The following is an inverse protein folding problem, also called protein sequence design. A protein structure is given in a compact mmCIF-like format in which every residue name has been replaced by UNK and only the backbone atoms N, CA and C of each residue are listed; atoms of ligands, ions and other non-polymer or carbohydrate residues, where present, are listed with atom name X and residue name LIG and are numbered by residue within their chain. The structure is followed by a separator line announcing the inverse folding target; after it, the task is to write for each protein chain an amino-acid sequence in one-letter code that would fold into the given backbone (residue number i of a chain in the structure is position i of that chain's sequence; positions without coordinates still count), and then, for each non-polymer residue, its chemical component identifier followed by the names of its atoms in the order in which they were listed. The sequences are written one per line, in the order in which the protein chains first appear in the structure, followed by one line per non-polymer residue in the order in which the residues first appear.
data_IF_414524886075
#
_entry.id   IF_414524886075
#
_cell.length_a   1.000
_cell.length_b   1.000
_cell.length_c   1.000
_cell.angle_alpha   90.00
_cell.angle_beta   90.00
_cell.angle_gamma   90.00
#
_symmetry.space_group_name_H-M   'P 1'
#
loop_
_entity.id
_entity.type
_entity.pdbx_description
1 polymer ?
#
# COMPACT_ATOMS: atom_id res chain seq x y z
N UNK A 1 -6.65 -3.88 17.24
CA UNK A 1 -5.57 -3.71 15.91
C UNK A 1 -6.34 -2.60 15.12
N UNK A 2 -5.44 -1.95 14.40
CA UNK A 2 -5.91 -1.40 13.22
C UNK A 2 -5.44 0.01 13.92
N UNK A 3 -4.82 0.79 14.70
CA UNK A 3 -4.86 1.91 14.98
C UNK A 3 -3.36 2.46 14.27
N UNK A 4 -2.49 1.91 13.60
CA UNK A 4 -1.31 2.26 12.97
C UNK A 4 -1.53 2.10 11.40
N UNK A 5 -1.66 2.52 10.68
CA UNK A 5 -1.87 2.59 9.12
C UNK A 5 -0.13 2.69 8.89
N UNK A 6 0.26 1.76 8.01
CA UNK A 6 1.66 1.88 7.09
C UNK A 6 1.37 1.65 6.07
N UNK A 7 1.48 2.80 5.25
CA UNK A 7 2.12 2.85 3.53
C UNK A 7 3.12 2.42 2.77
N UNK A 8 3.30 1.61 1.97
CA UNK A 8 4.53 1.57 1.04
C UNK A 8 4.31 1.45 -0.28
N UNK A 9 5.21 1.84 -0.96
CA UNK A 9 5.39 1.73 -2.54
C UNK A 9 4.82 0.48 -3.29
N UNK A 10 5.82 -0.38 -2.91
CA UNK A 10 5.53 -1.61 -3.95
C UNK A 10 5.19 -2.98 -3.00
N UNK A 11 4.28 -3.90 -3.39
CA UNK A 11 3.87 -4.69 -2.86
C UNK A 11 4.95 -5.69 -2.14
N UNK A 12 6.31 -5.78 -2.99
CA UNK A 12 7.35 -6.55 -1.97
C UNK A 12 7.36 -6.03 -0.61
N UNK A 13 7.70 -4.71 -0.65
CA UNK A 13 7.78 -3.72 0.34
C UNK A 13 6.96 -4.00 1.32
N UNK A 14 5.54 -4.06 1.13
CA UNK A 14 4.53 -4.06 1.85
C UNK A 14 5.20 -5.49 2.73
N UNK A 15 5.04 -6.66 2.16
CA UNK A 15 5.63 -8.18 1.97
C UNK A 15 6.67 -8.56 3.48
N UNK A 16 7.42 -7.96 2.88
CA UNK A 16 8.76 -7.84 3.47
C UNK A 16 8.55 -7.03 5.56
N UNK A 17 8.28 -6.07 4.92
CA UNK A 17 7.66 -5.19 6.43
C UNK A 17 6.71 -5.91 7.19
N UNK A 18 5.69 -6.72 6.60
CA UNK A 18 4.67 -7.66 7.55
C UNK A 18 5.89 -8.77 8.13
N UNK A 19 6.49 -8.96 7.21
CA UNK A 19 7.41 -10.58 7.87
C UNK A 19 8.40 -9.57 8.91
N UNK A 20 8.56 -8.57 9.21
CA UNK A 20 9.75 -8.08 9.70
C UNK A 20 9.14 -7.67 11.03
N UNK A 21 8.05 -7.36 11.01
CA UNK A 21 6.91 -6.48 12.27
C UNK A 21 6.56 -7.82 12.65
N UNK A 22 6.14 -9.24 12.26
CA UNK A 22 5.38 -10.06 12.88
C UNK A 22 6.25 -10.81 13.33
N UNK A 23 7.68 -10.91 13.08
CA UNK A 23 8.94 -11.30 13.55
C UNK A 23 9.34 -10.64 14.76
N UNK A 24 9.73 -9.17 14.63
CA UNK A 24 9.91 -8.49 16.21
C UNK A 24 8.80 -8.19 17.05
N UNK A 25 7.29 -8.76 16.74
CA UNK A 25 6.49 -8.69 17.57
C UNK A 25 6.77 -10.13 18.69
N UNK A 26 6.75 -11.18 17.59
CA UNK A 26 7.28 -12.53 18.62
C UNK A 26 8.25 -12.40 19.39
N UNK A 27 9.50 -11.89 18.99
CA UNK A 27 10.59 -11.79 19.67
C UNK A 27 10.44 -11.33 21.47
N UNK A 28 9.24 -9.74 20.95
CA UNK A 28 9.43 -8.99 22.05
C UNK A 28 8.38 -9.75 22.85
N UNK A 29 7.57 -10.63 22.30
CA UNK A 29 6.68 -10.88 23.19
C UNK A 29 7.05 -12.35 24.09
N UNK A 30 8.24 -13.17 23.53
CA UNK A 30 8.98 -13.91 23.55
C UNK A 30 10.03 -13.29 24.96
N UNK A 31 10.80 -12.07 25.02
CA UNK A 31 11.40 -11.26 25.44
C UNK A 31 10.82 -11.35 27.22
N UNK A 32 9.34 -10.53 27.05
CA UNK A 32 8.56 -9.99 28.08
C UNK A 32 8.41 -11.69 28.49
N UNK A 33 8.13 -12.74 28.04
CA UNK A 33 8.00 -13.36 28.78
C UNK A 33 9.18 -14.42 29.44
N UNK A 34 10.55 -14.11 29.02
CA UNK A 34 11.51 -14.61 29.86
C UNK A 34 12.36 -13.79 30.44
N UNK A 35 11.87 -12.18 30.83
CA UNK A 35 12.45 -10.95 31.43
C UNK A 35 14.00 -10.92 30.71
N UNK A 36 13.95 -11.91 29.54
CA UNK A 36 15.40 -11.29 28.95
C UNK A 36 15.77 -11.50 27.64
N UNK A 37 16.33 -10.66 26.62
CA UNK A 37 16.71 -10.86 25.25
C UNK A 37 18.10 -10.41 25.07
N UNK A 38 18.32 -11.03 24.10
CA UNK A 38 20.42 -11.24 23.99
C UNK A 38 20.16 -10.17 22.66
N UNK A 39 18.66 -9.45 22.32
CA UNK A 39 18.64 -8.23 21.02
C UNK A 39 18.75 -7.07 22.29
N UNK A 40 19.68 -5.83 21.94
CA UNK A 40 19.93 -4.86 22.39
C UNK A 40 18.84 -3.88 22.70
N UNK A 41 18.00 -3.76 21.95
CA UNK A 41 16.76 -3.01 21.81
C UNK A 41 15.63 -3.90 22.35
N UNK A 42 15.30 -4.80 22.46
CA UNK A 42 14.30 -5.75 23.63
C UNK A 42 14.83 -5.48 25.09
N UNK A 43 16.23 -5.62 25.12
CA UNK A 43 16.46 -5.51 26.49
C UNK A 43 16.65 -4.48 27.31
N UNK A 44 16.84 -3.22 26.51
CA UNK A 44 16.96 -1.95 27.07
C UNK A 44 15.14 -1.38 26.92
N UNK A 45 14.04 -1.76 26.44
CA UNK A 45 12.79 -2.36 26.58
C UNK A 45 12.42 -2.75 27.94
N UNK A 46 13.07 -3.84 28.33
CA UNK A 46 12.95 -4.36 29.12
C UNK A 46 12.86 -3.83 30.56
N UNK A 47 14.68 -3.32 30.47
CA UNK A 47 14.95 -2.36 31.38
C UNK A 47 14.19 -1.30 31.55
N UNK A 48 13.49 -0.54 30.60
CA UNK A 48 12.61 0.67 30.88
C UNK A 48 11.40 0.45 31.90
N UNK A 49 11.15 -0.85 31.33
CA UNK A 49 9.77 -1.57 32.26
C UNK A 49 9.68 -2.64 33.46
N UNK A 50 10.23 -2.51 34.35
CA UNK A 50 11.12 -3.37 35.38
C UNK A 50 9.81 -3.92 35.89
N UNK A 51 8.80 -3.50 36.23
CA UNK A 51 7.34 -3.83 36.86
C UNK A 51 7.31 -5.34 36.42
N UNK A 52 6.65 -6.15 37.20
CA UNK A 52 6.35 -7.57 36.77
C UNK A 52 4.94 -7.56 36.45
N UNK A 53 4.24 -6.80 37.14
CA UNK A 53 2.83 -6.47 36.40
C UNK A 53 2.63 -5.96 35.60
N UNK A 54 3.34 -4.46 34.72
CA UNK A 54 3.28 -4.30 33.40
C UNK A 54 4.04 -4.97 32.92
N UNK A 55 5.47 -5.83 32.64
CA UNK A 55 5.74 -7.02 31.85
C UNK A 55 4.56 -7.81 31.36
N UNK A 56 3.91 -8.60 32.35
CA UNK A 56 2.75 -9.81 32.15
C UNK A 56 1.55 -8.97 30.91
N UNK A 57 1.47 -7.65 31.27
CA UNK A 57 0.14 -6.71 30.75
C UNK A 57 0.99 -6.17 28.87
N UNK A 58 2.10 -6.38 29.13
CA UNK A 58 2.72 -6.09 27.81
C UNK A 58 2.84 -7.43 26.94
N UNK A 59 3.04 -8.43 27.32
CA UNK A 59 3.01 -9.55 27.02
C UNK A 59 1.92 -10.43 26.59
N UNK A 60 0.79 -9.69 27.66
CA UNK A 60 -0.22 -10.25 26.83
C UNK A 60 -1.21 -9.02 25.93
N UNK A 61 -0.96 -7.96 25.60
CA UNK A 61 -0.93 -7.12 24.39
C UNK A 61 -0.10 -7.60 23.19
N UNK A 62 1.31 -8.12 23.23
CA UNK A 62 1.92 -8.26 22.33
C UNK A 62 1.31 -9.65 21.87
N UNK A 63 0.96 -10.29 22.54
CA UNK A 63 -0.22 -11.84 22.35
C UNK A 63 -1.29 -11.58 21.67
N UNK A 64 -1.85 -10.23 21.96
CA UNK A 64 -2.99 -10.45 21.13
C UNK A 64 -2.63 -9.44 19.93
N UNK A 65 -1.68 -8.61 19.83
CA UNK A 65 -1.06 -8.20 18.36
C UNK A 65 -0.72 -8.90 18.05
N UNK A 66 -0.37 -10.15 17.81
CA UNK A 66 -0.08 -11.30 17.11
C UNK A 66 -1.12 -12.37 16.71
N UNK A 67 -2.26 -12.35 17.30
CA UNK A 67 -3.34 -12.96 16.96
C UNK A 67 -3.98 -12.32 15.92
N UNK A 68 -3.92 -10.95 16.15
CA UNK A 68 -4.95 -10.22 14.76
C UNK A 68 -4.13 -9.79 13.87
N UNK A 69 -2.89 -9.76 13.92
CA UNK A 69 -1.79 -9.50 12.83
C UNK A 69 -2.09 -9.43 11.48
N UNK A 70 -2.96 -10.74 11.68
CA UNK A 70 -3.11 -10.96 9.77
C UNK A 70 -4.18 -9.63 9.46
N UNK A 71 -4.61 -8.77 9.86
CA UNK A 71 -5.65 -7.75 10.08
C UNK A 71 -5.21 -6.31 10.28
N UNK A 72 -3.37 -6.15 10.08
CA UNK A 72 -2.94 -4.86 10.01
C UNK A 72 -2.92 -3.92 9.35
N UNK A 73 -3.01 -2.86 9.35
CA UNK A 73 -3.11 -2.05 8.38
C UNK A 73 -1.70 -1.57 7.82
N UNK A 74 -1.37 -2.76 7.28
CA UNK A 74 -0.26 -2.47 6.54
C UNK A 74 -0.29 -2.63 4.59
N UNK A 75 -0.67 -1.67 4.03
CA UNK A 75 -0.91 -2.09 2.69
C UNK A 75 0.24 -1.07 1.49
N UNK A 76 0.16 -1.01 0.53
CA UNK A 76 0.74 -0.04 -0.45
C UNK A 76 -0.07 1.27 -0.96
N UNK A 77 0.51 2.30 -0.94
CA UNK A 77 -0.32 3.45 -1.33
C UNK A 77 -1.99 3.25 -1.87
N UNK A 78 -1.53 2.64 -3.29
CA UNK A 78 -2.47 2.27 -4.23
C UNK A 78 -3.79 1.54 -3.11
N UNK A 79 -3.13 0.15 -2.66
CA UNK A 79 -4.54 -0.62 -2.01
C UNK A 79 -5.25 0.11 -0.94
N UNK A 80 -4.11 1.32 0.23
CA UNK A 80 -5.16 1.97 0.99
C UNK A 80 -5.90 3.05 0.34
N UNK A 81 -5.74 3.79 -0.55
CA UNK A 81 -6.76 4.44 -1.14
C UNK A 81 -7.54 3.57 -1.75
N UNK A 82 -7.36 2.82 -2.43
CA UNK A 82 -9.00 2.01 -3.11
C UNK A 82 -9.80 1.49 -1.72
N UNK A 83 -9.19 1.13 -0.66
CA UNK A 83 -10.46 0.31 0.74
C UNK A 83 -10.68 1.91 1.25
N UNK A 84 -10.04 2.63 0.89
CA UNK A 84 -10.47 4.25 1.84
C UNK A 84 -12.23 4.79 0.87
N UNK A 85 -11.81 4.39 -0.78
CA UNK A 85 -12.64 4.53 -1.50
C UNK A 85 -13.78 4.03 -1.53
N UNK A 86 -13.63 2.37 -1.42
CA UNK A 86 -14.82 1.21 -1.10
C UNK A 86 -15.75 1.85 0.23
N UNK A 87 -14.52 1.73 1.11
CA UNK A 87 -15.63 1.78 2.59
C UNK A 87 -16.24 3.21 2.44
N UNK A 88 -16.16 4.33 1.87
CA UNK A 88 -16.76 5.35 1.84
C UNK A 88 -17.47 5.71 0.54
N UNK A 89 -17.60 4.48 0.11
CA UNK A 89 -18.44 4.86 -1.28
C UNK A 89 -19.62 5.62 -1.51
N UNK A 90 -20.33 5.55 -0.45
CA UNK A 90 -21.48 7.08 -0.29
C UNK A 90 -20.91 8.43 -0.76
N UNK A 91 -19.73 8.45 -0.04
CA UNK A 91 -19.34 9.82 0.60
C UNK A 91 -18.75 10.03 -1.24
N UNK A 92 -17.72 9.49 -1.40
CA UNK A 92 -16.99 9.72 -2.60
C UNK A 92 -17.65 9.19 -4.11
N UNK A 93 -18.53 8.85 -4.09
CA UNK A 93 -19.27 8.72 -5.17
C UNK A 93 -19.03 7.78 -5.95
N UNK A 94 -18.04 6.82 -5.29
CA UNK A 94 -17.67 6.06 -6.18
C UNK A 94 -18.39 4.67 -6.80
N UNK A 95 -18.33 4.62 -8.02
CA UNK A 95 -19.38 3.12 -8.31
C UNK A 95 -18.67 2.01 -7.62
N UNK A 96 -19.61 1.17 -6.79
CA UNK A 96 -18.89 -0.02 -6.17
C UNK A 96 -17.76 -1.33 -7.28
N UNK A 97 -18.04 -1.01 -8.13
CA UNK A 97 -17.54 -1.62 -9.55
C UNK A 97 -16.36 -1.41 -10.14
N UNK A 98 -15.39 -0.40 -9.05
CA UNK A 98 -14.10 0.35 -10.13
C UNK A 98 -13.18 -0.40 -9.90
N UNK A 99 -12.20 -0.55 -10.91
CA UNK A 99 -11.29 -1.22 -10.99
C UNK A 99 -10.01 -0.92 -11.19
N UNK A 100 -8.79 -1.09 -10.60
CA UNK A 100 -7.48 -0.08 -10.39
C UNK A 100 -7.01 -0.47 -11.51
N UNK A 101 -6.91 0.46 -12.57
CA UNK A 101 -5.64 0.46 -13.60
C UNK A 101 -4.18 0.70 -13.48
N UNK A 102 -3.61 -0.35 -13.29
CA UNK A 102 -2.00 -0.16 -13.02
C UNK A 102 -1.16 0.52 -13.98
N UNK A 103 -1.66 0.53 -15.15
CA UNK A 103 -1.11 0.78 -16.43
C UNK A 103 -1.87 1.29 -17.24
N UNK A 104 -2.07 3.15 -17.29
CA UNK A 104 -2.82 3.81 -18.29
C UNK A 104 -2.28 3.99 -19.57
N UNK A 105 -1.09 3.50 -20.08
CA UNK A 105 -0.12 3.84 -21.30
C UNK A 105 -1.54 3.29 -22.48
N UNK A 106 -2.50 2.38 -22.61
CA UNK A 106 -3.17 1.86 -23.47
C UNK A 106 -4.14 3.12 -23.79
N UNK A 107 -5.08 3.54 -22.56
CA UNK A 107 -5.84 4.65 -22.73
C UNK A 107 -5.66 5.90 -23.05
N UNK A 108 -3.60 6.25 -22.74
CA UNK A 108 -3.22 7.66 -23.18
C UNK A 108 -3.32 7.56 -24.73
N UNK A 109 -2.33 6.36 -25.27
CA UNK A 109 -2.32 5.90 -26.66
C UNK A 109 -3.71 6.58 -27.91
N UNK A 110 -4.81 5.76 -26.91
CA UNK A 110 -6.09 5.53 -27.60
C UNK A 110 -6.86 6.96 -27.94
N UNK A 111 -6.36 8.06 -26.52
CA UNK A 111 -6.46 9.24 -26.17
C UNK A 111 -5.85 10.19 -27.17
N UNK A 112 -4.78 9.75 -27.78
CA UNK A 112 -3.79 10.25 -28.60
C UNK A 112 -4.34 10.17 -30.04
N UNK A 113 -4.70 9.11 -30.39
CA UNK A 113 -5.22 8.74 -31.46
C UNK A 113 -6.23 9.17 -31.74
N UNK A 114 -7.41 9.39 -31.07
CA UNK A 114 -8.51 10.21 -31.32
C UNK A 114 -8.30 11.46 -30.87
N UNK A 115 -7.59 12.36 -30.79
CA UNK A 115 -7.39 13.71 -30.98
C UNK A 115 -6.47 13.71 -32.18
N UNK A 116 -5.60 12.69 -32.52
CA UNK A 116 -5.25 12.65 -34.22
C UNK A 116 -6.13 13.18 -35.04
N UNK A 117 -7.04 12.09 -34.90
CA UNK A 117 -8.43 11.64 -36.01
C UNK A 117 -9.27 12.93 -35.78
N UNK A 118 -9.67 13.41 -34.88
CA UNK A 118 -10.54 14.58 -34.78
C UNK A 118 -10.10 16.10 -35.16
N UNK A 119 -8.94 16.14 -34.76
CA UNK A 119 -8.31 17.15 -35.20
C UNK A 119 -7.65 17.37 -36.23
N UNK A 120 -6.80 16.22 -36.78
CA UNK A 120 -6.01 16.65 -37.99
C UNK A 120 -6.38 16.24 -38.74
N UNK A 121 -7.19 14.78 -38.98
CA UNK A 121 -7.61 14.36 -40.48
C UNK A 121 -8.78 15.26 -40.99
N UNK A 122 -9.81 15.76 -40.35
CA UNK A 122 -11.10 16.49 -40.60
C UNK A 122 -10.47 17.75 -41.06
N UNK A 123 -9.65 18.61 -40.26
CA UNK A 123 -9.32 20.31 -40.26
C UNK A 123 -8.25 20.35 -41.22
N UNK A 124 -7.62 19.16 -41.46
CA UNK A 124 -6.23 19.74 -42.90
C UNK A 124 -5.65 18.99 -43.53
N UNK A 125 -6.98 18.56 -44.41
CA UNK A 125 -6.41 17.24 -45.20
C UNK A 125 -5.02 17.01 -45.98
N UNK A 126 -4.65 18.04 -46.51
CA UNK A 126 -3.63 18.58 -47.60
C UNK A 126 -2.44 18.02 -46.24
N UNK A 127 -2.32 18.69 -44.74
CA UNK A 127 -0.94 18.72 -44.58
C UNK A 127 -1.56 17.18 -43.55
N UNK A 128 -2.29 16.52 -43.74
CA UNK A 128 -2.46 15.10 -43.16
C UNK A 128 -2.05 14.12 -44.24
N UNK A 129 -2.28 14.23 -45.37
CA UNK A 129 -1.54 13.19 -46.46
C UNK A 129 -0.09 13.64 -46.51
N UNK A 130 0.55 15.33 -45.98
CA UNK A 130 1.84 15.43 -46.25
C UNK A 130 2.72 14.47 -45.16
N UNK A 131 1.78 14.58 -43.41
CA UNK A 131 2.50 13.72 -42.52
C UNK A 131 2.50 12.62 -42.97
N UNK A 132 1.18 11.59 -43.18
CA UNK A 132 1.42 10.59 -43.35
C UNK A 132 2.48 10.22 -44.34
N UNK A 133 3.12 10.93 -45.53
CA UNK A 133 3.97 10.67 -46.34
C UNK A 133 5.64 10.71 -45.97
N UNK A 134 5.63 11.51 -44.61
CA UNK A 134 6.46 11.50 -44.30
C UNK A 134 6.57 10.85 -42.68
N UNK A 135 5.85 9.91 -42.65
CA UNK A 135 6.15 8.81 -41.47
C UNK A 135 5.79 9.70 -40.21
N UNK A 136 4.88 10.50 -39.90
CA UNK A 136 4.37 10.71 -38.88
C UNK A 136 2.61 10.46 -38.84
N UNK A 137 2.56 9.90 -37.79
CA UNK A 137 1.39 8.64 -37.85
C UNK A 137 0.99 9.26 -35.98
N UNK A 138 -0.17 8.86 -35.56
CA UNK A 138 -0.22 8.61 -34.11
C UNK A 138 0.42 7.89 -33.22
#
# INVERSE_FOLDING_TARGET
VGEILVVTYTVAATEELRDRIRRRLRAAAAAFSQGQSSDTFLQALLVKFPDARQRQLFQERLKAALRDYDEAAIFTIHGFCQRMLQENAFESHSLFDTELITDERALREEIADDFWRVHFYENVPELAGYALSRGFNP
#
